data_IF_130804639710
#
_entry.id   IF_130804639710
#
_cell.length_a   1.000
_cell.length_b   1.000
_cell.length_c   1.000
_cell.angle_alpha   90.00
_cell.angle_beta   90.00
_cell.angle_gamma   90.00
#
_symmetry.space_group_name_H-M   'P 1'
#
loop_
_entity.id
_entity.type
_entity.pdbx_description
1 polymer ?
#
# COMPACT_ATOMS: atom_id res chain seq x y z
N UNK A 1 0.48 55.84 -37.87
CA UNK A 1 0.57 54.54 -38.38
C UNK A 1 2.23 54.81 -39.55
N UNK A 2 3.19 53.88 -39.03
CA UNK A 2 3.38 52.77 -40.12
C UNK A 2 3.65 51.65 -39.47
N UNK A 3 3.71 50.09 -40.41
CA UNK A 3 3.62 48.85 -39.81
C UNK A 3 5.40 48.46 -39.08
N UNK A 4 5.19 47.39 -37.88
CA UNK A 4 6.11 46.38 -38.36
C UNK A 4 7.45 46.19 -38.51
N UNK A 5 8.18 45.43 -37.02
CA UNK A 5 9.23 44.25 -37.52
C UNK A 5 8.93 43.42 -36.33
N UNK A 6 9.02 42.20 -36.17
CA UNK A 6 9.72 41.71 -35.13
C UNK A 6 10.36 40.94 -34.81
N UNK A 7 11.20 40.91 -33.23
CA UNK A 7 12.03 39.87 -33.23
C UNK A 7 12.48 39.85 -31.23
N UNK A 8 12.71 38.96 -30.55
CA UNK A 8 11.93 37.82 -30.42
C UNK A 8 12.07 36.82 -29.42
N UNK A 9 11.00 35.68 -29.32
CA UNK A 9 11.03 34.87 -28.30
C UNK A 9 12.01 34.75 -27.67
N UNK A 10 12.23 34.30 -26.64
CA UNK A 10 13.16 33.29 -26.00
C UNK A 10 12.27 33.17 -24.32
N UNK A 11 11.29 32.23 -24.37
CA UNK A 11 10.83 31.11 -23.54
C UNK A 11 12.08 30.19 -23.29
N UNK A 12 12.45 30.31 -22.13
CA UNK A 12 13.56 29.39 -21.83
C UNK A 12 12.74 28.05 -20.57
N UNK A 13 12.33 27.92 -21.22
CA UNK A 13 11.35 26.55 -20.69
C UNK A 13 12.19 25.04 -20.67
N UNK A 14 13.03 25.57 -19.27
CA UNK A 14 13.68 24.05 -19.21
C UNK A 14 12.97 23.17 -18.59
N UNK A 15 12.12 22.41 -19.13
CA UNK A 15 11.67 21.69 -18.59
C UNK A 15 12.87 20.18 -18.62
N UNK A 16 13.10 19.93 -17.58
CA UNK A 16 14.04 18.90 -17.16
C UNK A 16 12.75 17.54 -17.26
N UNK A 17 12.72 17.06 -17.99
CA UNK A 17 12.03 15.35 -18.28
C UNK A 17 12.51 14.66 -17.15
N UNK A 18 12.47 14.69 -16.02
CA UNK A 18 12.77 13.71 -15.35
C UNK A 18 11.91 12.55 -15.79
N UNK A 19 12.38 11.79 -16.14
CA UNK A 19 11.19 10.65 -16.63
C UNK A 19 11.46 9.61 -15.37
N UNK A 20 10.01 10.19 -14.16
CA UNK A 20 9.76 9.87 -13.13
C UNK A 20 9.37 8.55 -13.08
N UNK A 21 10.20 7.67 -11.87
CA UNK A 21 10.08 6.01 -11.90
C UNK A 21 8.69 6.22 -11.46
N UNK A 22 8.22 4.90 -12.57
CA UNK A 22 6.93 4.23 -12.09
C UNK A 22 6.64 3.84 -10.56
N UNK A 23 5.29 3.88 -9.97
CA UNK A 23 5.37 3.17 -8.63
C UNK A 23 4.62 2.00 -9.08
N UNK A 24 5.43 0.71 -8.27
CA UNK A 24 4.98 -0.52 -8.36
C UNK A 24 4.27 -1.16 -7.23
N UNK A 25 2.87 -1.76 -7.77
CA UNK A 25 2.43 -2.20 -6.57
C UNK A 25 2.08 -3.86 -6.94
N UNK A 26 2.29 -4.62 -5.70
CA UNK A 26 1.99 -6.28 -5.88
C UNK A 26 1.01 -6.60 -4.78
N UNK A 27 -0.48 -7.43 -5.54
CA UNK A 27 -1.28 -7.72 -4.58
C UNK A 27 -1.54 -8.82 -4.96
N UNK A 28 -1.90 -10.06 -3.53
CA UNK A 28 -2.13 -11.44 -4.24
C UNK A 28 -3.34 -11.91 -3.16
N UNK A 29 -3.74 -12.93 -3.73
CA UNK A 29 -4.94 -13.56 -2.28
C UNK A 29 -4.52 -14.02 -1.39
N UNK A 30 -4.99 -14.98 -0.23
CA UNK A 30 -4.60 -15.58 0.49
C UNK A 30 -4.21 -16.54 -0.02
N UNK A 31 -4.28 -17.35 -1.37
CA UNK A 31 -3.68 -18.49 -1.69
C UNK A 31 -2.79 -18.34 -2.72
N UNK A 32 -2.24 -17.11 -2.82
CA UNK A 32 -1.02 -16.75 -3.34
C UNK A 32 -1.53 -16.30 -5.09
N UNK A 33 -2.62 -16.10 -5.21
CA UNK A 33 -3.09 -16.04 -6.60
C UNK A 33 -3.19 -14.71 -6.88
N UNK A 34 -2.60 -14.09 -8.05
CA UNK A 34 -2.81 -12.75 -8.50
C UNK A 34 -4.23 -12.52 -8.32
N UNK A 35 -4.06 -10.88 -7.49
CA UNK A 35 -5.63 -10.36 -6.70
C UNK A 35 -6.10 -9.86 -8.57
N UNK A 36 -7.16 -10.70 -8.07
CA UNK A 36 -8.59 -10.24 -9.31
C UNK A 36 -8.75 -8.50 -9.44
N UNK A 37 -8.25 -8.25 -11.07
CA UNK A 37 -8.67 -6.67 -11.69
C UNK A 37 -10.21 -6.31 -11.58
N UNK A 38 -10.96 -6.84 -11.22
CA UNK A 38 -12.26 -6.52 -11.55
C UNK A 38 -12.49 -6.52 -10.02
N UNK A 39 -11.80 -6.13 -9.14
CA UNK A 39 -12.28 -5.78 -7.96
C UNK A 39 -11.02 -4.99 -7.60
N UNK A 40 -10.48 -4.14 -8.85
CA UNK A 40 -9.47 -3.11 -8.25
C UNK A 40 -10.03 -2.25 -9.02
N UNK A 41 -11.23 -2.05 -9.46
CA UNK A 41 -12.41 -1.11 -9.59
C UNK A 41 -12.16 0.14 -8.51
N UNK A 42 -12.51 -0.47 -7.16
CA UNK A 42 -12.25 0.63 -5.76
C UNK A 42 -11.37 0.82 -5.59
N UNK A 43 -9.93 0.30 -6.19
CA UNK A 43 -9.03 0.84 -6.40
C UNK A 43 -9.01 3.13 -5.80
N UNK A 44 -8.66 3.42 -4.26
CA UNK A 44 -8.14 4.56 -4.13
C UNK A 44 -7.42 5.03 -3.97
N UNK A 45 -6.49 5.69 -4.44
CA UNK A 45 -5.07 6.31 -3.97
C UNK A 45 -5.42 7.83 -3.72
N UNK A 46 -5.24 8.31 -2.35
CA UNK A 46 -5.95 9.43 -1.94
C UNK A 46 -4.98 9.91 -1.27
N UNK A 47 -5.37 11.53 -0.62
CA UNK A 47 -4.14 12.12 0.40
C UNK A 47 -4.43 11.84 1.09
N UNK A 48 -4.04 12.10 2.64
CA UNK A 48 -4.02 12.06 3.84
C UNK A 48 -5.72 12.39 4.52
N UNK A 49 -6.26 13.14 4.05
CA UNK A 49 -7.69 13.71 4.10
C UNK A 49 -8.70 12.62 3.28
N UNK A 50 -8.45 11.13 2.80
CA UNK A 50 -9.06 10.70 2.06
C UNK A 50 -9.98 11.46 0.73
N UNK A 51 -8.88 12.74 0.09
CA UNK A 51 -9.59 13.12 -1.00
C UNK A 51 -8.71 12.11 -2.32
N UNK A 52 -9.41 11.82 -2.75
CA UNK A 52 -8.97 11.05 -4.27
C UNK A 52 -8.03 11.71 -5.53
N UNK A 53 -6.88 11.33 -5.46
CA UNK A 53 -6.34 11.83 -6.52
C UNK A 53 -6.62 11.61 -7.90
N UNK A 54 -7.09 12.72 -8.94
CA UNK A 54 -7.64 12.28 -10.71
C UNK A 54 -6.29 11.63 -10.96
N UNK A 55 -5.85 10.31 -11.19
CA UNK A 55 -5.04 9.50 -11.81
C UNK A 55 -5.44 8.32 -12.61
N UNK A 56 -5.10 8.10 -13.49
CA UNK A 56 -5.78 6.98 -14.70
C UNK A 56 -4.62 5.73 -14.07
N UNK A 57 -4.35 4.79 -12.92
CA UNK A 57 -3.29 3.87 -12.79
C UNK A 57 -3.33 2.61 -13.91
N UNK A 58 -2.70 2.07 -14.11
CA UNK A 58 -2.59 0.56 -15.01
C UNK A 58 -2.93 -0.51 -14.10
N UNK A 59 -3.68 -0.82 -14.04
CA UNK A 59 -4.05 -2.32 -12.97
C UNK A 59 -4.15 -3.71 -14.47
N UNK A 60 -3.47 -4.65 -13.80
CA UNK A 60 -3.64 -5.46 -14.47
C UNK A 60 -3.57 -7.04 -13.11
N UNK A 61 -4.04 -8.27 -13.28
CA UNK A 61 -3.59 -9.07 -12.44
C UNK A 61 -2.58 -8.81 -10.92
N UNK A 62 -3.28 -8.72 -9.80
CA UNK A 62 -2.07 -8.88 -8.75
C UNK A 62 -1.26 -7.43 -9.15
N UNK A 63 -1.38 -6.45 -9.88
CA UNK A 63 -0.57 -5.69 -10.23
C UNK A 63 -0.84 -4.03 -10.42
N UNK A 64 -0.78 -3.18 -9.57
CA UNK A 64 -0.80 -1.84 -9.80
C UNK A 64 0.21 -0.86 -10.45
N UNK A 65 0.23 -0.07 -11.50
CA UNK A 65 1.17 0.83 -11.68
C UNK A 65 0.60 2.58 -12.08
N UNK A 66 1.18 3.48 -11.29
CA UNK A 66 0.97 4.69 -11.71
C UNK A 66 2.53 5.28 -11.14
N UNK A 67 2.71 6.70 -11.99
CA UNK A 67 3.71 7.96 -11.33
C UNK A 67 2.93 8.19 -10.15
N UNK A 68 4.47 8.57 -9.52
CA UNK A 68 4.53 9.32 -8.58
C UNK A 68 3.54 10.36 -8.30
N UNK A 69 2.80 10.83 -7.22
CA UNK A 69 2.19 11.81 -7.01
C UNK A 69 3.26 12.95 -6.28
N UNK A 70 2.27 14.21 -6.23
CA UNK A 70 3.24 15.67 -6.02
C UNK A 70 2.80 15.68 -4.35
N UNK A 71 2.62 15.26 -3.72
CA UNK A 71 2.03 14.91 -2.24
C UNK A 71 1.92 13.98 -1.62
N UNK A 72 1.85 13.67 0.14
CA UNK A 72 1.88 11.85 0.59
C UNK A 72 0.35 11.59 0.06
N UNK A 73 0.62 10.41 -0.49
CA UNK A 73 -0.68 9.58 -0.64
C UNK A 73 -0.62 8.51 0.38
N UNK A 74 -1.65 7.94 0.46
CA UNK A 74 -2.26 6.23 0.55
C UNK A 74 -2.89 5.48 -0.36
N UNK A 75 -2.62 4.11 -0.38
CA UNK A 75 -3.52 3.57 -1.52
C UNK A 75 -4.69 2.70 -0.27
N UNK A 76 -5.84 3.03 -1.00
CA UNK A 76 -6.56 1.71 -0.20
C UNK A 76 -7.72 1.30 -1.08
N UNK A 77 -7.98 -0.49 -1.09
CA UNK A 77 -8.81 -1.21 -1.36
C UNK A 77 -9.38 -2.30 -0.53
N UNK A 78 -10.59 -2.30 -1.13
CA UNK A 78 -11.66 -3.39 0.00
C UNK A 78 -10.88 -4.43 -0.50
N UNK A 79 -10.87 -5.08 0.26
CA UNK A 79 -10.50 -6.70 0.73
C UNK A 79 -11.55 -8.02 1.03
N UNK A 80 -11.73 -9.00 0.55
CA UNK A 80 -12.49 -9.92 1.25
C UNK A 80 -11.94 -10.52 2.51
N UNK A 81 -12.22 -10.21 3.52
CA UNK A 81 -11.28 -11.07 4.74
C UNK A 81 -12.76 -11.97 5.31
N UNK A 82 -11.96 -13.41 5.35
CA UNK A 82 -13.27 -14.51 5.87
C UNK A 82 -13.23 -14.01 7.51
N UNK A 83 -14.58 -14.61 8.13
CA UNK A 83 -15.06 -13.86 9.31
C UNK A 83 -15.47 -12.43 9.66
N UNK A 84 -15.04 -11.14 8.69
CA UNK A 84 -15.26 -9.53 8.68
C UNK A 84 -15.93 -9.48 7.93
N UNK A 85 -16.06 -9.99 6.43
CA UNK A 85 -16.52 -9.61 4.84
C UNK A 85 -15.67 -8.76 4.06
N UNK A 86 -16.46 -7.68 3.69
CA UNK A 86 -15.41 -7.04 2.82
C UNK A 86 -15.11 -5.71 3.65
N UNK A 87 -13.65 -5.63 3.81
CA UNK A 87 -12.77 -4.69 4.74
C UNK A 87 -12.09 -3.75 3.85
N UNK A 88 -12.14 -1.90 4.22
CA UNK A 88 -11.14 -1.47 3.42
C UNK A 88 -9.75 -1.49 3.61
N UNK A 89 -8.84 -2.04 2.94
CA UNK A 89 -7.33 -1.77 3.68
C UNK A 89 -6.36 -0.55 3.64
N UNK A 90 -5.81 0.26 4.09
CA UNK A 90 -4.65 1.45 3.68
C UNK A 90 -3.48 0.94 4.05
N UNK A 91 -2.56 1.36 2.90
CA UNK A 91 -1.36 1.29 3.03
C UNK A 91 -0.73 3.01 2.98
N UNK A 92 -0.07 3.66 3.81
CA UNK A 92 -0.17 4.86 4.23
C UNK A 92 1.31 5.25 4.58
N UNK A 93 2.34 3.98 4.78
CA UNK A 93 3.33 4.30 5.14
C UNK A 93 3.55 4.79 7.02
N UNK A 94 2.97 3.70 7.77
CA UNK A 94 2.75 4.04 8.74
C UNK A 94 1.88 5.15 9.09
N UNK A 95 0.90 6.07 8.31
CA UNK A 95 0.47 7.26 8.75
C UNK A 95 0.87 8.26 8.24
N UNK A 96 2.64 8.37 7.90
CA UNK A 96 2.78 9.23 7.30
C UNK A 96 2.85 9.72 5.65
N UNK A 97 2.18 8.93 5.10
CA UNK A 97 2.40 8.88 3.98
C UNK A 97 2.99 8.52 3.00
N UNK A 98 2.55 7.89 1.67
CA UNK A 98 3.77 7.45 0.32
C UNK A 98 4.45 8.92 -0.32
N UNK A 99 5.64 9.09 -0.43
CA UNK A 99 5.85 9.73 -1.10
C UNK A 99 7.07 9.80 -2.16
N UNK A 100 7.41 10.26 -3.14
CA UNK A 100 8.33 9.88 -4.46
C UNK A 100 9.73 9.88 -3.55
N UNK A 101 9.73 9.88 -2.49
CA UNK A 101 11.23 9.77 -1.64
C UNK A 101 11.36 9.12 -1.14
N UNK A 102 10.07 8.65 -0.26
CA UNK A 102 9.90 7.06 0.58
C UNK A 102 10.27 5.99 -0.39
N UNK A 103 9.42 6.20 -1.43
CA UNK A 103 9.56 4.81 -2.83
C UNK A 103 10.94 5.08 -4.04
N UNK A 104 11.76 5.90 -3.03
CA UNK A 104 12.56 5.82 -4.42
C UNK A 104 13.30 4.69 -4.61
N UNK A 105 14.08 4.10 -3.15
CA UNK A 105 14.33 2.35 -3.36
C UNK A 105 13.98 1.51 -3.57
N UNK A 106 12.59 1.71 -3.19
CA UNK A 106 11.03 0.96 -3.85
C UNK A 106 11.39 0.40 -5.07
N UNK A 107 11.76 -1.25 -5.06
CA UNK A 107 11.79 -1.73 -6.50
C UNK A 107 10.04 -2.28 -7.21
N UNK A 108 8.97 -2.45 -6.15
CA UNK A 108 7.91 -3.51 -5.64
C UNK A 108 7.34 -2.65 -4.47
N UNK A 109 5.72 -2.55 -4.53
CA UNK A 109 5.55 -1.97 -2.99
C UNK A 109 4.38 -3.71 -2.82
N UNK A 110 4.82 -4.30 -2.15
CA UNK A 110 3.87 -5.61 -1.84
C UNK A 110 2.60 -4.83 -0.69
N UNK A 111 1.27 -4.65 -1.61
CA UNK A 111 0.26 -4.39 -0.59
C UNK A 111 -0.15 -4.86 0.60
N UNK A 112 -0.05 -6.29 0.27
CA UNK A 112 -0.25 -7.44 1.38
C UNK A 112 0.11 -6.98 2.59
N UNK A 113 1.43 -6.67 2.79
CA UNK A 113 2.77 -6.51 3.51
C UNK A 113 2.40 -4.89 4.51
N UNK A 114 2.14 -4.09 3.20
CA UNK A 114 1.81 -2.55 3.80
C UNK A 114 0.74 -2.44 4.65
N UNK A 115 -0.51 -3.42 3.41
CA UNK A 115 -1.52 -3.27 4.50
C UNK A 115 -1.28 -3.92 6.06
N UNK A 116 -1.10 -4.93 6.20
CA UNK A 116 -1.04 -5.37 7.43
C UNK A 116 -0.11 -4.44 8.78
N UNK A 117 0.79 -4.43 7.75
CA UNK A 117 1.79 -3.17 8.82
C UNK A 117 0.98 -2.03 9.14
N UNK A 118 0.45 -1.45 8.51
CA UNK A 118 -0.33 -0.09 8.73
C UNK A 118 -1.40 -0.51 9.68
N UNK A 119 -2.13 -1.69 9.79
CA UNK A 119 -2.88 -1.94 10.26
C UNK A 119 -2.25 -2.24 11.45
N UNK A 120 -1.36 -2.88 11.19
CA UNK A 120 -0.78 -3.28 13.16
C UNK A 120 0.19 -1.47 14.06
N UNK A 121 0.72 -0.95 13.02
CA UNK A 121 0.76 0.10 13.26
C UNK A 121 -0.54 1.06 13.49
N UNK A 122 -1.77 0.89 13.39
CA UNK A 122 -2.84 1.73 14.04
C UNK A 122 -3.43 0.90 15.42
N UNK A 123 -3.36 -0.28 14.90
CA UNK A 123 -3.34 -1.15 16.24
C UNK A 123 -2.62 -0.71 17.60
N UNK A 124 -1.09 -0.83 17.43
CA UNK A 124 -0.45 0.05 18.48
C UNK A 124 -0.26 1.39 18.95
N UNK A 125 -0.67 2.55 18.25
CA UNK A 125 -1.41 3.55 18.34
C UNK A 125 -2.21 3.67 19.34
N UNK A 126 -3.38 2.56 18.76
CA UNK A 126 -4.39 2.42 19.91
C UNK A 126 -4.30 2.00 21.35
N UNK A 127 -3.46 1.07 21.06
CA UNK A 127 -2.58 0.15 22.87
C UNK A 127 -2.35 1.78 23.47
N UNK A 128 -1.49 2.27 22.47
CA UNK A 128 -1.25 3.55 23.80
C UNK A 128 -1.69 4.74 23.78
N UNK A 129 -2.84 4.92 23.48
CA UNK A 129 -3.85 5.50 23.79
C UNK A 129 -4.76 4.80 24.40
N UNK A 130 -5.21 4.08 24.69
CA UNK A 130 -6.21 3.00 25.77
C UNK A 130 -5.11 3.09 27.26
N UNK A 131 -3.92 2.85 26.83
CA UNK A 131 -2.74 3.21 28.38
C UNK A 131 -2.87 4.29 28.97
N UNK A 132 -2.71 5.12 27.94
CA UNK A 132 -2.52 6.64 28.71
C UNK A 132 -3.94 7.06 29.13
N UNK A 133 -5.09 6.55 28.25
CA UNK A 133 -6.52 6.97 29.01
C UNK A 133 -7.10 5.75 29.92
N UNK A 134 -5.96 5.17 30.94
CA UNK A 134 -5.63 3.74 31.70
C UNK A 134 -7.47 2.96 31.45
N UNK A 135 -7.16 2.25 30.25
CA UNK A 135 -8.31 1.23 29.66
C UNK A 135 -7.62 0.55 29.95
N UNK A 136 -7.85 -0.81 30.32
CA UNK A 136 -7.56 -2.06 29.95
C UNK A 136 -7.85 -3.00 28.99
N UNK A 137 -7.10 -3.55 28.06
CA UNK A 137 -7.57 -4.64 27.38
C UNK A 137 -7.62 -5.66 28.07
N UNK A 138 -8.27 -6.80 27.34
CA UNK A 138 -8.72 -7.90 27.92
C UNK A 138 -7.09 -8.93 27.48
N UNK A 139 -7.18 -10.40 27.98
CA UNK A 139 -5.90 -11.06 27.80
C UNK A 139 -6.09 -11.76 26.62
N UNK A 140 -7.64 -11.65 26.20
CA UNK A 140 -7.84 -12.97 25.24
C UNK A 140 -7.44 -11.53 23.23
N UNK A 141 -7.42 -10.39 24.17
CA UNK A 141 -7.64 -9.14 22.80
C UNK A 141 -5.95 -9.12 22.81
N UNK A 142 -5.32 -8.95 23.66
CA UNK A 142 -3.74 -8.58 23.60
C UNK A 142 -3.05 -10.41 23.23
N UNK A 143 -3.56 -11.00 23.62
CA UNK A 143 -3.05 -12.72 22.76
C UNK A 143 -3.14 -12.79 21.32
N UNK A 144 -4.11 -12.07 20.73
CA UNK A 144 -4.57 -11.76 19.41
C UNK A 144 -3.51 -11.02 18.78
N UNK A 145 -3.27 -9.73 19.97
CA UNK A 145 -2.50 -9.06 18.99
C UNK A 145 -1.23 -9.60 18.77
N UNK A 146 -0.43 -10.03 19.47
CA UNK A 146 0.63 -10.76 19.65
C UNK A 146 0.92 -11.53 18.55
N UNK A 147 -0.28 -12.50 18.80
CA UNK A 147 -0.17 -13.67 17.42
C UNK A 147 -0.13 -12.90 15.96
N UNK A 148 -1.32 -11.51 15.85
CA UNK A 148 -0.82 -11.10 14.54
C UNK A 148 0.20 -10.91 13.89
N UNK A 149 0.88 -9.90 15.57
CA UNK A 149 2.21 -9.28 15.25
C UNK A 149 3.57 -10.24 14.95
N UNK A 150 3.55 -11.58 15.92
CA UNK A 150 4.47 -12.56 14.98
C UNK A 150 4.06 -13.39 14.00
N UNK A 151 3.21 -13.17 13.34
CA UNK A 151 2.56 -13.36 11.75
C UNK A 151 3.09 -12.41 10.93
N UNK A 152 3.04 -10.97 10.81
CA UNK A 152 3.75 -10.18 10.31
C UNK A 152 5.16 -9.95 10.46
N UNK A 153 5.76 -10.21 11.27
CA UNK A 153 7.12 -10.42 11.73
C UNK A 153 7.96 -11.93 10.80
N UNK A 154 6.93 -12.67 10.74
CA UNK A 154 7.24 -13.74 9.56
C UNK A 154 6.65 -13.87 8.23
N UNK A 155 5.88 -12.88 8.20
CA UNK A 155 6.12 -12.38 6.88
C UNK A 155 6.89 -11.41 6.40
N UNK A 156 7.31 -10.38 6.81
CA UNK A 156 8.25 -9.38 6.93
C UNK A 156 9.84 -10.12 6.22
N UNK A 157 10.08 -11.10 6.91
CA UNK A 157 11.50 -11.67 6.54
C UNK A 157 11.29 -12.66 5.09
N UNK A 158 9.81 -12.71 4.37
CA UNK A 158 9.50 -12.90 3.33
C UNK A 158 9.66 -11.68 2.18
N UNK A 159 9.29 -10.70 2.94
CA UNK A 159 8.80 -9.41 2.14
C UNK A 159 10.17 -8.77 1.54
N UNK A 160 10.08 -9.01 0.13
CA UNK A 160 11.16 -8.31 -0.80
C UNK A 160 11.60 -9.50 -1.76
N UNK A 161 11.38 -10.94 -1.61
CA UNK A 161 11.64 -11.94 -2.38
C UNK A 161 10.24 -12.77 -3.19
N UNK A 162 10.88 -11.85 -4.37
CA UNK A 162 9.49 -12.32 -5.70
C UNK A 162 8.55 -13.70 -5.37
N UNK A 163 9.74 -14.85 -4.97
CA UNK A 163 9.63 -16.48 -4.74
C UNK A 163 9.01 -16.48 -3.36
N UNK A 164 8.56 -15.06 -2.57
CA UNK A 164 7.96 -15.79 -1.28
C UNK A 164 6.69 -16.12 -1.61
N UNK A 165 6.10 -15.42 -2.44
CA UNK A 165 4.49 -15.74 -2.44
C UNK A 165 4.40 -17.08 -2.85
N UNK A 166 5.27 -17.83 -3.67
CA UNK A 166 5.49 -19.37 -4.37
C UNK A 166 5.52 -20.11 -3.24
N UNK A 167 6.21 -19.72 -1.80
CA UNK A 167 6.47 -21.17 -1.39
C UNK A 167 5.54 -21.18 -0.25
N UNK A 168 4.02 -20.39 -0.49
CA UNK A 168 2.35 -21.32 0.59
C UNK A 168 2.35 -22.11 -0.10
N UNK A 169 2.85 -22.31 -1.60
CA UNK A 169 2.09 -23.55 -2.40
C UNK A 169 2.87 -25.00 -1.67
N UNK A 170 4.08 -25.05 -1.51
CA UNK A 170 4.83 -25.93 -0.68
C UNK A 170 4.36 -26.31 0.66
N UNK A 171 3.60 -25.33 1.89
CA UNK A 171 3.55 -25.82 3.05
C UNK A 171 2.30 -25.76 3.37
N UNK A 172 1.26 -26.16 2.38
CA UNK A 172 -0.50 -26.40 3.05
C UNK A 172 -0.51 -27.76 2.87
N UNK A 173 0.28 -28.52 2.61
CA UNK A 173 -0.02 -30.29 3.09
C UNK A 173 0.46 -30.34 4.62
N UNK A 174 0.30 -29.53 5.30
CA UNK A 174 0.57 -30.38 6.81
C UNK A 174 -1.06 -30.22 7.30
N UNK A 175 -1.65 -31.34 7.22
CA UNK A 175 -2.36 -31.81 8.10
C UNK A 175 -2.19 -31.39 9.44
N UNK A 176 -2.95 -30.66 10.29
CA UNK A 176 -3.65 -30.94 11.51
C UNK A 176 -4.42 -31.83 12.24
N UNK A 177 -3.44 -32.69 12.94
CA UNK A 177 -4.47 -34.14 13.17
C UNK A 177 -5.23 -33.19 14.71
N UNK A 178 -6.45 -34.02 14.81
CA UNK A 178 -7.14 -33.09 16.08
C UNK A 178 -7.14 -33.53 17.70
#
# INVERSE_FOLDING_TARGET
MPLAVNAGLSTFSNSLQITAKLIRCKLFNSDGAPFDVNKMDRLHICDLMLRPFQIDPKLAPGEIVFKPLPSPFRISLPVKVPGFGEVFLYADNRGAGYTAKSLEKTKTLFLNYEFAADRLATIQRLIEECRNSCIKLSSGTLERITSAERSFEQAKQLAGDDKAVTLRKYKGNAIIPG
#
